data_IF_684060135463
#
_entry.id   IF_684060135463
#
_cell.length_a   1.000
_cell.length_b   1.000
_cell.length_c   1.000
_cell.angle_alpha   90.00
_cell.angle_beta   90.00
_cell.angle_gamma   90.00
#
_symmetry.space_group_name_H-M   'P 1'
#
loop_
_entity.id
_entity.type
_entity.pdbx_description
1 polymer ?
#
# COMPACT_ATOMS: atom_id res chain seq x y z
N UNK A 1 -22.22 10.05 0.51
CA UNK A 1 -22.60 8.06 0.30
C UNK A 1 -21.91 6.76 0.81
N UNK A 2 -22.84 6.20 2.15
CA UNK A 2 -22.25 5.16 2.32
C UNK A 2 -21.70 4.38 1.62
N UNK A 3 -20.30 3.50 1.36
CA UNK A 3 -20.08 2.53 0.45
C UNK A 3 -20.66 1.40 0.95
N UNK A 4 -21.36 0.76 -0.20
CA UNK A 4 -22.35 -0.20 -0.18
C UNK A 4 -20.85 -1.37 0.04
N UNK A 5 -20.32 -2.29 0.49
CA UNK A 5 -19.43 -2.98 0.07
C UNK A 5 -20.25 -4.39 -0.02
N UNK A 6 -20.10 -4.44 -1.83
CA UNK A 6 -20.38 -5.94 -1.99
C UNK A 6 -19.44 -7.02 -2.00
N UNK A 7 -19.96 -8.21 -2.25
CA UNK A 7 -19.28 -9.57 -2.23
C UNK A 7 -18.65 -10.05 -3.43
N UNK A 8 -18.32 -11.37 -3.71
CA UNK A 8 -17.57 -12.21 -4.39
C UNK A 8 -18.37 -12.05 -5.83
N UNK A 9 -20.17 -12.16 -5.71
CA UNK A 9 -20.72 -12.21 -6.68
C UNK A 9 -20.95 -10.95 -7.67
N UNK A 10 -20.91 -10.28 -7.14
CA UNK A 10 -21.39 -8.34 -7.60
C UNK A 10 -19.68 -7.96 -8.18
N UNK A 11 -18.87 -8.68 -7.69
CA UNK A 11 -17.21 -8.24 -8.04
C UNK A 11 -17.21 -9.21 -9.98
N UNK A 12 -17.47 -10.75 -9.65
CA UNK A 12 -17.78 -11.15 -10.92
C UNK A 12 -18.82 -10.50 -12.03
N UNK A 13 -20.16 -10.19 -11.59
CA UNK A 13 -20.94 -9.48 -12.61
C UNK A 13 -20.31 -7.87 -12.85
N UNK A 14 -20.04 -6.74 -12.18
CA UNK A 14 -19.39 -5.69 -12.33
C UNK A 14 -18.09 -6.21 -13.27
N UNK A 15 -16.76 -6.82 -12.87
CA UNK A 15 -16.23 -6.34 -13.43
C UNK A 15 -15.23 -7.72 -13.86
N UNK A 16 -15.28 -8.87 -13.49
CA UNK A 16 -14.75 -9.83 -14.43
C UNK A 16 -15.46 -10.22 -16.11
N UNK A 17 -17.38 -10.39 -16.19
CA UNK A 17 -18.03 -10.38 -16.69
C UNK A 17 -18.39 -9.08 -17.33
N UNK A 18 -17.77 -8.31 -17.49
CA UNK A 18 -17.85 -7.08 -18.05
C UNK A 18 -16.46 -7.19 -18.61
N UNK A 19 -15.49 -7.88 -18.66
CA UNK A 19 -14.35 -7.80 -19.29
C UNK A 19 -13.29 -6.62 -18.44
N UNK A 20 -13.75 -5.65 -17.13
CA UNK A 20 -12.56 -5.00 -17.01
C UNK A 20 -11.64 -5.15 -15.79
N UNK A 21 -11.66 -6.62 -15.60
CA UNK A 21 -10.66 -7.26 -14.49
C UNK A 21 -8.67 -6.93 -15.40
N UNK A 22 -8.21 -6.41 -14.65
CA UNK A 22 -6.67 -6.37 -15.20
C UNK A 22 -5.70 -7.22 -14.73
N UNK A 23 -6.41 -7.94 -14.27
CA UNK A 23 -4.89 -9.69 -13.59
C UNK A 23 -4.39 -9.10 -12.62
N UNK A 24 -4.44 -7.87 -11.87
CA UNK A 24 -3.81 -7.71 -10.52
C UNK A 24 -3.72 -8.18 -9.19
N UNK A 25 -4.46 -9.65 -9.50
CA UNK A 25 -3.95 -10.74 -8.22
C UNK A 25 -4.92 -9.91 -6.87
N UNK A 26 -5.10 -9.06 -6.74
CA UNK A 26 -5.94 -8.47 -5.48
C UNK A 26 -6.72 -9.48 -4.42
N UNK A 27 -7.73 -9.88 -5.79
CA UNK A 27 -8.67 -11.17 -4.93
C UNK A 27 -8.25 -12.27 -4.65
N UNK A 28 -7.37 -12.85 -5.55
CA UNK A 28 -6.96 -13.98 -4.94
C UNK A 28 -5.90 -13.86 -3.72
N UNK A 29 -5.20 -13.01 -3.43
CA UNK A 29 -4.27 -12.85 -2.31
C UNK A 29 -5.35 -12.54 -1.25
N UNK A 30 -6.42 -12.07 -0.75
CA UNK A 30 -7.24 -11.81 -0.41
C UNK A 30 -8.57 -12.97 0.33
N UNK A 31 -8.97 -14.06 -1.23
CA UNK A 31 -9.71 -14.55 -0.72
C UNK A 31 -9.32 -16.30 -1.34
N UNK A 32 -9.56 -17.12 -0.57
CA UNK A 32 -9.08 -18.94 -0.65
C UNK A 32 -10.05 -19.26 -1.67
N UNK A 33 -11.43 -19.03 -2.42
CA UNK A 33 -12.19 -18.81 -3.28
C UNK A 33 -11.71 -18.75 -4.53
N UNK A 34 -11.05 -17.68 -4.51
CA UNK A 34 -10.28 -17.22 -6.00
C UNK A 34 -8.89 -17.66 -6.19
N UNK A 35 -8.66 -18.30 -7.68
CA UNK A 35 -7.12 -18.56 -7.90
C UNK A 35 -7.49 -17.52 -9.25
N UNK A 36 -5.85 -17.55 -9.69
CA UNK A 36 -5.62 -17.40 -11.29
C UNK A 36 -5.17 -18.60 -11.81
N UNK A 37 -6.05 -18.56 -13.46
CA UNK A 37 -5.81 -19.36 -14.15
C UNK A 37 -6.16 -19.09 -15.69
N UNK A 38 -4.79 -19.33 -16.71
CA UNK A 38 -4.84 -18.81 -18.02
C UNK A 38 -5.31 -17.54 -17.87
N UNK A 39 -4.50 -16.84 -17.41
CA UNK A 39 -4.72 -15.29 -17.55
C UNK A 39 -5.80 -14.42 -16.69
N UNK A 40 -6.73 -15.18 -16.57
CA UNK A 40 -7.56 -14.93 -15.89
C UNK A 40 -7.97 -15.54 -14.18
N UNK A 41 -9.12 -14.79 -13.48
CA UNK A 41 -9.74 -14.88 -11.68
C UNK A 41 -10.30 -15.71 -12.43
N UNK A 42 -10.36 -17.06 -11.77
CA UNK A 42 -11.63 -17.69 -11.55
C UNK A 42 -12.21 -18.24 -10.37
N UNK A 43 -13.29 -18.31 -9.97
CA UNK A 43 -13.69 -18.98 -8.46
C UNK A 43 -13.91 -20.16 -8.54
N UNK A 44 -13.59 -20.25 -7.24
CA UNK A 44 -13.12 -21.87 -6.73
C UNK A 44 -14.94 -22.14 -6.42
N UNK A 45 -15.25 -21.32 -5.50
CA UNK A 45 -16.54 -21.91 -4.65
C UNK A 45 -17.21 -20.53 -4.54
N UNK A 46 -18.63 -20.55 -4.33
CA UNK A 46 -19.55 -19.11 -4.22
C UNK A 46 -19.35 -18.53 -2.91
N UNK A 47 -19.60 -17.62 -2.62
CA UNK A 47 -19.41 -16.77 -1.48
C UNK A 47 -20.42 -15.95 -1.00
N UNK A 48 -21.01 -15.86 -0.35
CA UNK A 48 -22.57 -15.84 0.29
C UNK A 48 -22.21 -14.59 1.24
N UNK A 49 -20.84 -13.88 1.53
CA UNK A 49 -20.37 -12.89 2.24
C UNK A 49 -21.06 -11.55 1.67
N UNK A 50 -22.02 -10.72 2.09
CA UNK A 50 -22.51 -9.77 1.76
C UNK A 50 -21.14 -8.79 1.14
N UNK A 51 -20.08 -8.59 2.18
CA UNK A 51 -18.97 -7.16 2.47
C UNK A 51 -18.02 -7.89 2.01
N UNK A 52 -17.69 -8.55 0.77
CA UNK A 52 -16.32 -9.08 0.67
C UNK A 52 -15.07 -8.08 0.49
N UNK A 53 -13.62 -8.96 0.88
CA UNK A 53 -12.26 -7.93 1.17
C UNK A 53 -12.18 -7.89 -0.57
N UNK A 54 -12.88 -8.85 -1.47
CA UNK A 54 -12.42 -9.06 -2.97
C UNK A 54 -12.84 -8.10 -3.77
N UNK A 55 -14.45 -7.64 -3.48
CA UNK A 55 -15.12 -6.16 -3.44
C UNK A 55 -14.39 -5.33 -3.42
N UNK A 56 -13.98 -4.69 -1.99
CA UNK A 56 -13.09 -3.54 -1.39
C UNK A 56 -12.11 -3.17 -2.47
N UNK A 57 -11.74 -4.09 -2.08
CA UNK A 57 -9.63 -4.18 -2.61
C UNK A 57 -9.54 -4.08 -4.40
N UNK A 58 -10.75 -4.20 -4.73
CA UNK A 58 -10.68 -4.50 -6.46
C UNK A 58 -10.60 -3.04 -6.44
N UNK A 59 -9.22 -2.36 -7.60
CA UNK A 59 -8.71 -1.22 -8.31
C UNK A 59 -9.85 -0.65 -9.55
N UNK A 60 -11.08 -1.51 -9.83
CA UNK A 60 -12.15 -1.91 -10.46
C UNK A 60 -13.47 -1.31 -10.36
N UNK A 61 -13.63 -1.51 -8.66
CA UNK A 61 -15.07 -1.13 -8.07
C UNK A 61 -14.83 0.18 -7.77
N UNK A 62 -15.72 0.95 -7.75
CA UNK A 62 -16.24 2.75 -7.21
C UNK A 62 -15.15 2.49 -5.66
N UNK A 63 -14.89 3.51 -5.90
CA UNK A 63 -13.91 4.11 -4.42
C UNK A 63 -14.50 5.92 -4.44
N UNK A 64 -14.14 5.78 -3.32
CA UNK A 64 -15.01 7.44 -2.80
C UNK A 64 -13.57 7.70 -2.64
N UNK A 65 -13.16 8.40 -3.58
CA UNK A 65 -12.03 9.42 -4.04
C UNK A 65 -12.21 10.81 -3.12
N UNK A 66 -13.27 11.20 -2.71
CA UNK A 66 -12.85 12.43 -2.19
C UNK A 66 -13.11 11.92 -0.31
N UNK A 67 -13.46 11.16 -0.10
CA UNK A 67 -13.46 10.29 1.66
C UNK A 67 -11.92 10.16 1.59
N UNK A 68 -11.09 9.41 0.58
CA UNK A 68 -9.80 9.01 0.54
C UNK A 68 -8.97 10.45 0.69
N UNK A 69 -9.66 11.49 -0.31
CA UNK A 69 -8.42 12.57 -0.31
C UNK A 69 -8.66 13.30 1.10
N UNK A 70 -9.85 13.48 2.21
CA UNK A 70 -10.27 13.40 3.02
C UNK A 70 -9.44 12.61 4.22
N UNK A 71 -9.10 11.44 4.10
CA UNK A 71 -8.59 10.61 5.03
C UNK A 71 -6.99 10.72 5.01
N UNK A 72 -6.50 11.01 3.97
CA UNK A 72 -5.14 10.70 3.69
C UNK A 72 -4.28 11.88 2.98
N UNK A 73 -5.31 13.29 3.03
CA UNK A 73 -4.22 14.13 2.96
C UNK A 73 -5.08 15.62 3.97
N UNK A 74 -4.79 16.35 4.11
CA UNK A 74 -4.61 18.02 5.49
C UNK A 74 -5.42 18.46 3.72
N UNK A 75 -6.37 19.46 3.89
CA UNK A 75 -7.46 20.69 2.69
C UNK A 75 -6.35 21.53 3.07
N UNK A 76 -5.51 21.86 3.53
CA UNK A 76 -3.98 22.85 3.30
C UNK A 76 -3.11 22.49 2.48
N UNK A 77 -2.75 20.79 1.60
CA UNK A 77 -1.98 20.39 1.25
C UNK A 77 -2.77 20.31 -0.83
N UNK A 78 -3.93 20.82 -0.61
CA UNK A 78 -4.44 20.14 -1.47
C UNK A 78 -4.60 21.39 -2.47
N UNK A 79 -3.51 20.80 -4.01
CA UNK A 79 -4.08 21.94 -5.05
C UNK A 79 -5.48 21.73 -5.79
N UNK A 80 -5.83 22.61 -6.42
CA UNK A 80 -7.34 22.30 -7.45
C UNK A 80 -6.84 21.45 -8.67
N UNK A 81 -5.27 22.17 -9.25
CA UNK A 81 -5.07 21.44 -10.23
C UNK A 81 -4.31 20.26 -10.49
N UNK A 82 -3.28 19.98 -9.34
CA UNK A 82 -2.75 18.95 -9.28
C UNK A 82 -2.78 18.25 -8.29
N UNK A 83 -3.66 18.62 -7.37
CA UNK A 83 -3.76 17.40 -5.77
C UNK A 83 -3.08 17.93 -4.87
N UNK A 84 -3.14 16.76 -3.93
CA UNK A 84 -2.37 17.02 -2.65
C UNK A 84 -0.78 16.91 -2.84
N UNK A 85 -0.04 17.68 -2.46
CA UNK A 85 1.15 17.86 -2.67
C UNK A 85 2.10 18.62 -1.79
N UNK A 86 3.26 17.64 -1.38
CA UNK A 86 3.74 18.37 0.17
C UNK A 86 5.17 19.07 -0.59
N UNK A 87 5.73 18.91 -1.76
CA UNK A 87 6.42 20.05 -1.96
C UNK A 87 6.73 19.74 -3.86
N UNK A 88 7.11 20.19 -4.24
CA UNK A 88 7.04 20.73 -5.76
C UNK A 88 8.58 21.27 -6.10
N UNK A 89 9.34 20.18 -6.84
CA UNK A 89 10.88 20.66 -7.41
C UNK A 89 10.91 20.14 -8.72
N UNK A 90 11.71 21.08 -9.09
CA UNK A 90 12.87 20.71 -10.58
C UNK A 90 13.88 20.52 -9.57
N UNK A 91 13.78 19.08 -10.58
CA UNK A 91 15.48 18.28 -10.23
C UNK A 91 16.31 18.12 -10.99
N UNK A 92 17.48 18.08 -11.20
CA UNK A 92 18.51 17.27 -12.36
C UNK A 92 19.40 16.15 -11.49
N UNK A 93 20.12 15.15 -12.36
CA UNK A 93 20.94 14.54 -12.53
C UNK A 93 22.01 15.55 -11.85
N UNK A 94 22.59 15.29 -10.69
CA UNK A 94 23.89 15.78 -10.36
C UNK A 94 25.49 15.15 -11.78
N UNK A 95 25.26 13.94 -11.60
CA UNK A 95 26.46 13.18 -12.89
C UNK A 95 26.12 13.77 -14.24
N UNK A 96 27.31 14.21 -14.80
CA UNK A 96 27.11 14.56 -16.03
C UNK A 96 26.78 13.73 -16.97
N UNK A 97 27.61 12.06 -16.72
CA UNK A 97 27.27 11.24 -17.84
C UNK A 97 25.73 10.73 -18.07
N UNK A 98 24.75 11.15 -16.73
CA UNK A 98 23.63 10.47 -16.69
C UNK A 98 22.82 11.72 -17.01
N UNK A 99 23.32 12.83 -17.40
CA UNK A 99 22.68 13.96 -18.35
C UNK A 99 22.56 13.65 -19.54
N UNK A 100 23.20 13.92 -20.17
CA UNK A 100 23.75 13.48 -21.29
C UNK A 100 23.08 12.14 -22.02
N UNK A 101 22.91 11.18 -21.10
CA UNK A 101 22.20 9.89 -22.19
C UNK A 101 20.94 9.77 -22.07
N UNK A 102 20.20 10.79 -21.30
CA UNK A 102 18.88 10.52 -20.45
C UNK A 102 18.29 11.46 -21.46
N UNK A 103 16.79 10.86 -22.11
CA UNK A 103 15.97 11.87 -22.59
C UNK A 103 14.73 12.79 -21.90
N UNK A 104 15.23 12.57 -20.59
CA UNK A 104 14.21 13.40 -19.63
C UNK A 104 14.92 13.35 -18.34
N UNK A 105 15.29 14.46 -17.47
CA UNK A 105 15.80 14.71 -16.34
C UNK A 105 15.80 13.76 -14.89
N UNK A 106 16.75 13.08 -15.60
CA UNK A 106 17.11 11.43 -14.39
C UNK A 106 17.49 12.34 -12.72
N UNK A 107 16.53 12.77 -12.05
CA UNK A 107 16.82 12.10 -10.52
C UNK A 107 16.26 11.27 -10.20
N UNK A 108 17.42 10.19 -9.61
CA UNK A 108 16.96 9.86 -8.58
C UNK A 108 16.94 10.56 -7.33
N UNK A 109 15.74 10.72 -6.22
CA UNK A 109 15.96 10.69 -5.06
C UNK A 109 17.18 10.08 -4.09
N UNK A 110 17.64 10.28 -3.19
CA UNK A 110 18.99 10.10 -2.43
C UNK A 110 18.03 9.15 -1.48
N UNK A 111 17.77 7.71 -1.67
CA UNK A 111 17.36 6.70 -1.43
C UNK A 111 18.25 6.99 -0.05
N UNK A 112 17.31 6.70 1.07
CA UNK A 112 17.98 6.29 2.93
C UNK A 112 18.88 5.61 2.64
N UNK A 113 20.58 5.99 3.38
CA UNK A 113 21.55 5.20 2.98
C UNK A 113 21.08 3.61 3.44
N UNK A 114 21.03 2.96 2.62
CA UNK A 114 21.29 1.24 2.42
C UNK A 114 22.63 1.22 2.88
N UNK A 115 23.19 1.36 4.07
CA UNK A 115 23.98 0.13 4.32
C UNK A 115 24.52 -0.47 3.17
N UNK A 116 26.06 -0.29 2.73
CA UNK A 116 26.37 -1.15 1.32
C UNK A 116 26.30 -2.51 2.22
N UNK A 117 25.66 -3.34 1.07
CA UNK A 117 26.13 -5.11 1.56
C UNK A 117 27.16 -5.28 0.19
N UNK A 118 28.55 -4.96 1.07
CA UNK A 118 30.25 -5.62 0.70
C UNK A 118 29.62 -7.09 1.39
N UNK A 119 29.41 -7.98 -0.21
CA UNK A 119 29.29 -9.70 -0.06
C UNK A 119 30.79 -10.15 0.40
N UNK A 120 31.48 -9.24 0.98
CA UNK A 120 32.91 -10.16 1.22
C UNK A 120 33.58 -10.05 2.95
N UNK A 121 32.29 -10.15 3.62
CA UNK A 121 32.82 -10.21 5.03
C UNK A 121 32.17 -11.44 5.44
N UNK A 122 33.02 -12.25 5.75
CA UNK A 122 32.04 -13.34 7.06
C UNK A 122 31.07 -12.91 8.11
N UNK A 123 29.63 -13.35 8.22
CA UNK A 123 28.95 -12.82 9.10
C UNK A 123 29.66 -13.04 10.59
N UNK A 124 29.79 -12.40 11.97
CA UNK A 124 30.05 -12.96 12.81
C UNK A 124 29.05 -13.47 13.34
N UNK A 125 29.14 -14.50 14.34
CA UNK A 125 28.61 -15.47 15.15
C UNK A 125 27.50 -14.49 15.70
N UNK A 126 26.12 -14.71 15.62
CA UNK A 126 25.15 -14.32 16.53
C UNK A 126 25.48 -14.37 18.37
N UNK A 127 25.86 -13.60 18.85
CA UNK A 127 25.86 -12.73 20.18
C UNK A 127 24.36 -12.75 20.52
N UNK A 128 23.79 -13.27 21.03
CA UNK A 128 22.55 -12.90 21.98
C UNK A 128 22.65 -11.96 22.54
N UNK A 129 21.82 -10.37 22.84
CA UNK A 129 22.39 -9.64 23.85
C UNK A 129 21.22 -9.32 24.92
N UNK A 130 20.76 -10.70 25.41
CA UNK A 130 19.83 -10.26 26.15
C UNK A 130 20.56 -10.51 27.46
N UNK A 131 21.71 -10.29 28.13
CA UNK A 131 22.38 -10.23 29.18
C UNK A 131 23.42 -9.24 29.51
N UNK A 132 23.09 -7.66 29.83
CA UNK A 132 24.19 -7.06 30.95
C UNK A 132 23.24 -5.65 30.87
N UNK A 133 22.74 -5.40 32.47
CA UNK A 133 22.00 -4.35 32.47
C UNK A 133 23.09 -3.34 32.83
N UNK A 134 22.80 -1.86 31.97
CA UNK A 134 23.22 -0.23 32.80
C UNK A 134 22.79 0.65 32.13
N UNK A 135 21.71 1.09 32.91
CA UNK A 135 20.85 2.65 32.57
C UNK A 135 21.70 3.51 31.69
N UNK A 136 20.79 3.67 30.75
CA UNK A 136 20.88 5.58 30.42
C UNK A 136 19.19 5.58 29.60
N UNK A 137 18.34 6.38 30.40
CA UNK A 137 16.90 6.60 30.07
C UNK A 137 16.76 7.45 28.99
N UNK A 138 16.28 7.05 27.40
CA UNK A 138 15.64 8.06 26.81
C UNK A 138 14.54 8.04 26.85
N UNK A 139 14.26 8.99 27.90
CA UNK A 139 12.34 9.93 27.95
C UNK A 139 12.39 10.43 27.05
N UNK A 140 11.86 10.14 25.79
CA UNK A 140 10.69 11.35 25.43
C UNK A 140 9.67 10.89 23.76
N UNK A 141 9.41 9.21 23.72
CA UNK A 141 8.73 8.80 22.83
C UNK A 141 7.71 7.77 22.89
N UNK A 142 6.64 8.50 23.30
CA UNK A 142 5.11 7.65 23.60
C UNK A 142 4.75 6.67 22.29
N UNK A 143 5.00 5.71 22.07
CA UNK A 143 4.51 4.68 21.64
C UNK A 143 2.97 5.36 20.67
N UNK A 144 2.48 5.23 19.67
CA UNK A 144 1.53 5.75 19.39
C UNK A 144 0.34 4.34 19.01
N UNK A 145 -0.26 4.26 20.00
CA UNK A 145 -0.67 3.20 20.67
C UNK A 145 -1.95 3.05 19.67
N UNK A 146 -1.96 2.50 18.48
CA UNK A 146 -2.93 2.12 17.95
C UNK A 146 -4.50 1.57 18.49
N UNK A 147 -5.57 2.18 18.60
CA UNK A 147 -6.90 1.67 19.27
C UNK A 147 -7.04 0.72 18.39
N UNK A 148 -6.79 -0.59 19.23
CA UNK A 148 -7.42 -1.43 18.96
C UNK A 148 -9.32 -1.66 20.10
N UNK A 149 -10.25 -0.67 19.35
CA UNK A 149 -11.23 -1.33 20.27
C UNK A 149 -12.47 -0.23 19.28
N UNK A 150 -12.97 -1.76 18.19
CA UNK A 150 -14.17 -2.19 17.72
C UNK A 150 -14.95 -2.19 19.31
N UNK A 151 -15.63 -0.89 19.72
CA UNK A 151 -16.85 -1.28 20.51
C UNK A 151 -17.89 -1.96 20.11
N UNK A 152 -18.22 -2.69 20.45
CA UNK A 152 -19.74 -3.60 20.05
C UNK A 152 -20.65 -2.95 20.95
N UNK A 153 -21.57 -1.97 20.18
CA UNK A 153 -22.42 -1.69 20.99
C UNK A 153 -23.59 -2.10 20.23
N UNK A 154 -24.64 -3.41 20.86
CA UNK A 154 -25.78 -4.29 20.62
C UNK A 154 -26.57 -2.95 21.18
N UNK A 155 -27.62 -2.76 20.59
CA UNK A 155 -29.18 -3.35 20.89
C UNK A 155 -29.92 -3.36 18.96
#
# INVERSE_FOLDING_TARGET
>A
MAREIRGQKELGEQVRDAGLCTGCGACVNLCPYQTYYHDRTIVLNPCDIKAGRCYAFCPRTPADLEEMRRLLFQEAELTPEIGPVRAFHIVRAADARLREQASSGNASPPSSPRAGSDSSTPAPPFTNPRRSGSGQKASSLSPRRWPNSIERHGV
#
